data_IF_497108655467
#
_entry.id   IF_497108655467
#
_cell.length_a   1.000
_cell.length_b   1.000
_cell.length_c   1.000
_cell.angle_alpha   90.00
_cell.angle_beta   90.00
_cell.angle_gamma   90.00
#
_symmetry.space_group_name_H-M   'P 1'
#
loop_
_entity.id
_entity.type
_entity.pdbx_description
1 polymer ?
#
# COMPACT_ATOMS: atom_id res chain seq x y z
N UNK A 1 -28.20 6.91 8.74
CA UNK A 1 -28.23 8.24 8.26
C UNK A 1 -27.14 9.10 9.68
N UNK A 2 -26.58 9.77 9.60
CA UNK A 2 -25.91 10.73 10.91
C UNK A 2 -23.99 10.13 10.89
N UNK A 3 -23.70 10.11 9.53
CA UNK A 3 -22.11 10.15 9.94
C UNK A 3 -21.83 11.53 9.91
N UNK A 4 -21.37 11.37 10.68
CA UNK A 4 -19.85 12.80 11.57
C UNK A 4 -18.45 12.48 10.50
N UNK A 5 -18.65 13.72 9.98
CA UNK A 5 -17.24 14.28 8.82
C UNK A 5 -16.63 15.39 9.44
N UNK A 6 -15.63 15.93 9.39
CA UNK A 6 -14.55 17.31 9.29
C UNK A 6 -14.84 18.13 8.25
N UNK A 7 -15.00 19.05 8.51
CA UNK A 7 -14.56 20.27 7.15
C UNK A 7 -13.45 20.72 7.22
N UNK A 8 -12.63 20.64 6.31
CA UNK A 8 -11.58 21.19 5.94
C UNK A 8 -11.52 22.57 5.59
N UNK A 9 -11.35 23.43 7.00
CA UNK A 9 -11.14 24.89 6.54
C UNK A 9 -10.01 25.66 5.99
N UNK A 10 -8.96 24.59 6.36
CA UNK A 10 -7.59 25.09 5.63
C UNK A 10 -6.75 23.82 5.33
N UNK A 11 -5.92 23.73 4.49
CA UNK A 11 -5.42 22.43 3.87
C UNK A 11 -3.98 22.69 3.66
N UNK A 12 -2.92 22.22 3.00
CA UNK A 12 -1.09 22.69 2.50
C UNK A 12 -1.55 22.53 0.90
N UNK A 13 -0.14 23.19 0.60
CA UNK A 13 -0.17 22.97 -0.72
C UNK A 13 -0.13 21.93 -2.22
N UNK A 14 0.31 20.88 -1.09
CA UNK A 14 0.36 19.07 -1.63
C UNK A 14 -1.14 18.74 -1.72
N UNK A 15 -1.67 18.90 -0.56
CA UNK A 15 -2.85 18.20 -0.55
C UNK A 15 -4.08 19.16 -1.44
N UNK A 16 -3.79 20.41 -1.46
CA UNK A 16 -4.60 21.56 -2.58
C UNK A 16 -4.03 20.74 -4.26
N UNK A 17 -3.30 20.58 -4.40
CA UNK A 17 -2.93 20.16 -5.79
C UNK A 17 -3.14 18.82 -5.91
N UNK A 18 -3.90 17.71 -5.12
CA UNK A 18 -4.38 16.66 -5.66
C UNK A 18 -5.63 16.35 -6.38
N UNK A 19 -5.34 15.22 -6.87
CA UNK A 19 -6.72 14.86 -7.88
C UNK A 19 -8.25 14.65 -6.98
N UNK A 20 -7.77 14.48 -5.68
CA UNK A 20 -9.00 13.97 -4.63
C UNK A 20 -9.30 15.54 -4.22
N UNK A 21 -10.98 15.57 -4.09
CA UNK A 21 -11.19 16.20 -2.75
C UNK A 21 -11.05 16.20 -1.25
N UNK A 22 -10.96 14.87 -0.95
CA UNK A 22 -10.76 14.34 0.44
C UNK A 22 -10.44 13.37 1.15
N UNK A 23 -10.16 12.38 2.18
CA UNK A 23 -10.32 10.92 2.50
C UNK A 23 -11.48 10.44 2.99
N UNK A 24 -11.46 9.27 2.92
CA UNK A 24 -12.68 8.33 3.53
C UNK A 24 -11.86 7.28 4.48
N UNK A 25 -11.72 7.63 5.60
CA UNK A 25 -10.80 6.57 6.54
C UNK A 25 -11.51 5.02 6.98
N UNK A 26 -11.02 4.00 7.13
CA UNK A 26 -11.52 3.07 7.03
C UNK A 26 -10.73 1.88 7.55
N UNK A 27 -9.67 2.78 8.61
CA UNK A 27 -9.24 2.05 9.41
C UNK A 27 -9.97 1.85 10.93
N UNK A 28 -9.38 1.53 12.09
CA UNK A 28 -10.43 0.88 13.39
C UNK A 28 -10.58 2.55 14.13
N UNK A 29 -11.76 2.94 15.09
CA UNK A 29 -12.50 3.82 15.43
C UNK A 29 -11.39 4.21 16.64
N UNK A 30 -10.51 3.70 16.85
CA UNK A 30 -9.52 4.12 18.43
C UNK A 30 -8.44 5.09 17.07
N UNK A 31 -8.24 4.83 16.08
CA UNK A 31 -7.33 6.08 15.53
C UNK A 31 -8.23 7.22 14.72
N UNK A 32 -9.34 7.49 14.97
CA UNK A 32 -10.35 8.54 15.05
C UNK A 32 -9.91 9.60 15.85
N UNK A 33 -9.35 11.06 14.94
CA UNK A 33 -8.84 12.47 15.91
C UNK A 33 -10.21 13.00 16.42
N UNK A 34 -11.21 12.14 15.85
CA UNK A 34 -12.92 12.96 16.44
C UNK A 34 -13.50 12.51 17.81
N UNK A 35 -13.08 11.02 17.73
CA UNK A 35 -13.84 9.98 18.40
C UNK A 35 -14.90 9.37 17.98
N UNK A 36 -15.35 9.46 16.91
CA UNK A 36 -16.72 8.56 16.24
C UNK A 36 -16.25 7.84 14.91
N UNK A 37 -16.64 7.12 15.22
CA UNK A 37 -17.13 5.61 14.04
C UNK A 37 -16.62 6.03 12.38
N UNK A 38 -15.85 5.70 11.92
CA UNK A 38 -15.82 5.81 10.47
C UNK A 38 -16.49 5.61 10.16
N UNK A 39 -16.89 5.83 8.37
CA UNK A 39 -18.16 5.61 7.90
C UNK A 39 -18.44 3.89 7.59
N UNK A 40 -17.34 2.80 7.44
CA UNK A 40 -17.79 1.47 7.14
C UNK A 40 -18.03 0.73 8.58
N UNK A 41 -17.69 1.31 9.77
CA UNK A 41 -18.04 1.08 10.88
C UNK A 41 -19.84 1.71 11.34
N UNK A 42 -20.58 2.59 10.57
CA UNK A 42 -21.63 2.89 10.85
C UNK A 42 -22.29 2.05 9.47
N UNK A 43 -21.40 1.95 8.63
CA UNK A 43 -22.72 1.21 7.90
C UNK A 43 -23.06 -0.40 8.39
N UNK A 44 -21.86 -0.94 9.00
CA UNK A 44 -21.91 -2.08 9.66
C UNK A 44 -22.76 -2.38 10.56
N UNK A 45 -22.96 -1.15 11.80
CA UNK A 45 -24.09 -0.66 12.33
C UNK A 45 -25.41 -0.91 12.00
N UNK A 46 -25.72 -0.03 10.94
CA UNK A 46 -27.03 0.02 10.07
C UNK A 46 -27.47 -1.33 9.28
N UNK A 47 -26.81 -2.34 9.56
CA UNK A 47 -27.18 -3.29 8.52
C UNK A 47 -26.80 -3.12 6.96
N UNK A 48 -26.30 -2.35 6.54
CA UNK A 48 -26.59 -1.88 4.78
C UNK A 48 -25.29 -2.46 4.08
N UNK A 49 -24.71 -3.61 4.80
CA UNK A 49 -23.50 -4.07 4.10
C UNK A 49 -24.07 -5.60 4.06
N UNK A 50 -23.55 -6.42 3.04
CA UNK A 50 -24.20 -8.07 3.28
C UNK A 50 -22.96 -8.49 4.69
N UNK A 51 -21.57 -8.60 4.22
CA UNK A 51 -20.83 -9.15 5.05
C UNK A 51 -20.31 -7.77 5.76
N UNK A 52 -19.23 -7.92 7.23
CA UNK A 52 -18.14 -6.76 7.94
C UNK A 52 -17.07 -6.46 6.98
N UNK A 53 -17.10 -7.03 5.72
CA UNK A 53 -15.58 -6.72 4.77
C UNK A 53 -15.34 -5.84 4.02
N UNK A 54 -14.25 -5.17 3.57
CA UNK A 54 -14.19 -4.38 2.47
C UNK A 54 -12.82 -4.83 1.65
N UNK A 55 -12.98 -5.16 0.55
CA UNK A 55 -11.79 -5.16 -0.69
C UNK A 55 -11.55 -4.23 -1.42
N UNK A 56 -10.51 -4.30 -1.71
CA UNK A 56 -9.65 -3.09 -2.49
C UNK A 56 -8.73 -4.00 -3.90
N UNK A 57 -9.38 -3.99 -5.64
CA UNK A 57 -8.55 -4.03 -6.28
C UNK A 57 -7.85 -2.58 -6.54
N UNK A 58 -6.66 -2.07 -6.64
CA UNK A 58 -5.58 -1.38 -7.40
C UNK A 58 -5.12 -1.94 -8.61
N UNK A 59 -4.96 -1.08 -9.64
CA UNK A 59 -4.74 -1.01 -10.61
C UNK A 59 -3.39 -0.81 -11.29
N UNK A 60 -2.39 -1.11 -11.46
CA UNK A 60 -1.01 -0.95 -12.15
C UNK A 60 -1.12 0.19 -13.16
N UNK A 61 -0.12 1.32 -13.19
CA UNK A 61 -0.03 3.01 -13.25
C UNK A 61 -0.13 2.47 -14.96
N UNK A 62 -0.14 1.71 -15.32
CA UNK A 62 -0.04 1.83 -16.87
C UNK A 62 -1.51 0.79 -17.97
N UNK A 63 -2.13 0.38 -16.95
CA UNK A 63 -3.22 0.00 -17.23
C UNK A 63 -4.33 1.08 -17.46
N UNK A 64 -5.54 1.02 -18.21
CA UNK A 64 -6.43 1.72 -18.19
C UNK A 64 -7.81 1.35 -17.45
N UNK A 65 -7.46 0.21 -16.99
CA UNK A 65 -8.39 -0.03 -16.27
C UNK A 65 -9.13 0.78 -14.65
N UNK A 66 -9.88 0.86 -14.24
CA UNK A 66 -10.01 1.62 -13.01
C UNK A 66 -9.89 0.77 -11.67
N UNK A 67 -9.57 1.11 -10.36
CA UNK A 67 -9.61 0.51 -9.63
C UNK A 67 -10.79 0.54 -8.69
N UNK A 68 -11.26 -0.34 -8.02
CA UNK A 68 -12.26 -0.87 -7.35
C UNK A 68 -11.92 -0.77 -5.75
N UNK A 69 -13.39 -0.21 -4.75
CA UNK A 69 -13.57 -0.40 -3.60
C UNK A 69 -14.85 -0.91 -3.55
N UNK A 70 -15.26 -2.72 -3.10
CA UNK A 70 -16.15 -2.84 -2.63
C UNK A 70 -16.47 -3.34 -1.33
N UNK A 71 -17.63 -2.16 -0.84
CA UNK A 71 -18.30 -2.79 0.62
C UNK A 71 -19.40 -3.71 0.82
N UNK A 72 -18.68 -4.51 1.52
CA UNK A 72 -19.87 -5.76 2.03
C UNK A 72 -19.88 -6.73 1.51
N UNK A 73 -18.19 -7.16 0.51
CA UNK A 73 -17.87 -8.20 0.13
C UNK A 73 -16.39 -8.00 -0.78
N UNK A 74 -16.24 -9.32 -1.97
CA UNK A 74 -15.06 -9.19 -2.78
C UNK A 74 -15.79 -9.22 -3.98
N UNK A 75 -14.70 -8.86 -5.24
CA UNK A 75 -15.07 -8.99 -6.45
C UNK A 75 -14.35 -10.60 -6.84
N UNK A 76 -14.59 -11.55 -7.30
CA UNK A 76 -13.95 -12.62 -7.22
C UNK A 76 -13.37 -12.52 -8.99
N UNK A 77 -13.69 -11.63 -9.70
CA UNK A 77 -13.14 -11.38 -11.20
C UNK A 77 -11.90 -10.59 -10.60
N UNK A 78 -11.51 -9.98 -9.87
CA UNK A 78 -10.18 -9.00 -9.26
C UNK A 78 -9.31 -10.04 -8.35
N UNK A 79 -9.34 -11.29 -8.58
CA UNK A 79 -8.19 -12.22 -8.00
C UNK A 79 -8.02 -14.04 -8.71
N UNK A 80 -7.60 -13.98 -8.13
CA UNK A 80 -6.92 -15.40 -8.79
C UNK A 80 -6.73 -16.38 -7.19
N UNK A 81 -7.42 -17.79 -7.35
CA UNK A 81 -6.92 -18.87 -6.34
C UNK A 81 -7.72 -18.54 -5.07
N UNK A 82 -7.18 -18.73 -3.99
CA UNK A 82 -7.95 -18.48 -2.78
C UNK A 82 -7.17 -17.30 -1.79
N UNK A 83 -7.74 -16.52 -1.37
CA UNK A 83 -7.43 -15.41 -0.19
C UNK A 83 -6.72 -15.78 0.81
N UNK A 84 -5.98 -15.83 1.08
CA UNK A 84 -4.81 -15.69 2.76
C UNK A 84 -4.96 -14.96 3.61
N UNK A 85 -6.28 -15.36 5.15
CA UNK A 85 -6.07 -14.40 5.72
C UNK A 85 -4.55 -14.36 6.69
N UNK A 86 -4.83 -12.78 7.64
CA UNK A 86 -4.12 -12.87 8.15
C UNK A 86 -4.46 -11.72 9.34
N UNK A 87 -4.61 -12.36 10.77
CA UNK A 87 -4.88 -11.69 12.25
C UNK A 87 -4.85 -10.67 12.14
N UNK A 88 -5.12 -9.50 12.75
CA UNK A 88 -5.02 -7.80 13.26
C UNK A 88 -4.18 -8.10 13.75
N UNK A 89 -3.24 -7.43 14.64
CA UNK A 89 -2.59 -7.95 15.88
C UNK A 89 -3.32 -6.33 17.00
N UNK A 90 -3.24 -5.42 16.52
CA UNK A 90 -3.81 -4.49 17.57
C UNK A 90 -5.15 -3.49 16.65
N UNK A 91 -6.52 -3.33 16.95
CA UNK A 91 -7.10 -2.65 16.21
C UNK A 91 -7.00 -1.11 16.28
N UNK A 92 -5.91 -0.19 16.12
CA UNK A 92 -6.05 1.04 15.15
C UNK A 92 -5.76 0.61 14.12
N UNK A 93 -4.58 0.38 13.09
CA UNK A 93 -4.66 0.41 11.78
C UNK A 93 -4.75 -0.92 11.64
N UNK A 94 -5.05 -1.12 10.75
CA UNK A 94 -4.75 -2.53 9.79
C UNK A 94 -3.40 -3.40 9.61
N UNK A 95 -3.15 -3.21 11.13
CA UNK A 95 -1.55 -4.44 11.43
C UNK A 95 -1.64 -5.17 11.54
N UNK A 96 -0.80 -5.84 11.05
CA UNK A 96 -0.83 -7.86 10.56
C UNK A 96 0.84 -7.57 10.94
N UNK A 97 1.20 -9.26 10.97
CA UNK A 97 2.36 -9.63 11.31
C UNK A 97 2.86 -9.93 9.99
N UNK A 98 4.35 -9.41 9.38
CA UNK A 98 5.17 -10.32 8.80
C UNK A 98 6.19 -11.03 9.29
N UNK A 99 6.31 -12.60 8.59
CA UNK A 99 7.63 -13.20 9.05
C UNK A 99 8.87 -12.85 8.39
N UNK A 100 8.96 -11.71 7.76
CA UNK A 100 10.07 -10.81 7.18
C UNK A 100 10.14 -10.62 5.54
N UNK A 101 11.34 -9.79 5.31
CA UNK A 101 11.19 -9.57 3.83
C UNK A 101 12.47 -10.34 3.27
N UNK A 102 12.52 -10.70 1.96
CA UNK A 102 13.21 -11.44 1.06
C UNK A 102 13.86 -10.50 0.07
N UNK A 103 15.35 -10.74 -0.56
CA UNK A 103 15.75 -10.58 -1.62
C UNK A 103 16.04 -11.52 -2.60
N UNK A 104 15.05 -12.11 -3.29
CA UNK A 104 15.65 -13.54 -3.98
C UNK A 104 15.13 -14.62 -2.96
N UNK A 105 16.18 -15.15 -2.64
CA UNK A 105 16.27 -16.30 -1.11
C UNK A 105 17.44 -15.93 -0.35
N UNK A 106 17.82 -14.48 0.04
CA UNK A 106 18.62 -13.66 1.27
C UNK A 106 17.36 -12.99 1.87
N UNK A 107 17.13 -13.47 3.61
CA UNK A 107 16.80 -13.00 3.93
C UNK A 107 17.12 -11.25 4.28
N UNK A 108 16.11 -9.98 4.69
CA UNK A 108 16.71 -8.67 4.42
C UNK A 108 16.27 -8.15 5.61
N UNK A 109 15.01 -8.06 5.70
CA UNK A 109 13.87 -7.81 6.99
C UNK A 109 14.12 -8.63 7.99
N UNK A 110 14.54 -8.87 9.40
CA UNK A 110 13.38 -9.87 10.33
C UNK A 110 11.94 -10.05 10.27
N UNK A 111 11.01 -10.97 10.80
CA UNK A 111 9.60 -10.38 11.24
C UNK A 111 9.69 -9.10 12.11
N UNK A 112 8.31 -8.74 11.84
CA UNK A 112 8.16 -6.96 12.23
C UNK A 112 6.62 -7.09 11.79
N UNK A 113 5.98 -5.83 12.32
CA UNK A 113 4.68 -5.19 11.95
C UNK A 113 4.65 -4.52 10.58
N UNK A 114 3.55 -5.01 10.05
CA UNK A 114 2.89 -3.79 8.63
C UNK A 114 1.91 -3.46 8.74
N UNK A 115 1.67 -2.31 8.65
CA UNK A 115 0.47 -1.90 7.84
C UNK A 115 -0.25 -2.01 6.12
N UNK A 116 -0.94 -2.37 5.84
CA UNK A 116 -1.52 -2.48 4.61
C UNK A 116 -2.13 -1.40 4.44
N UNK A 117 -1.93 -0.43 3.80
CA UNK A 117 -2.43 1.35 3.81
C UNK A 117 -2.32 1.44 2.78
N UNK A 118 -3.92 1.47 1.82
CA UNK A 118 -4.30 2.09 0.64
C UNK A 118 -4.21 3.66 0.49
N UNK A 119 -3.54 4.26 1.46
CA UNK A 119 -3.31 5.78 1.44
C UNK A 119 -2.21 6.10 0.94
N UNK A 120 -1.15 5.16 1.06
CA UNK A 120 0.39 5.32 1.13
C UNK A 120 0.65 4.39 -0.16
N UNK A 121 1.33 5.39 -0.97
CA UNK A 121 1.30 4.87 -2.53
C UNK A 121 2.99 4.13 -2.85
N UNK A 122 3.47 3.96 -1.76
CA UNK A 122 4.95 3.20 -1.99
C UNK A 122 5.68 2.08 -0.73
N UNK A 123 6.43 1.62 -0.80
CA UNK A 123 6.46 0.87 0.32
C UNK A 123 7.50 1.34 1.29
N UNK A 124 7.19 1.55 2.41
CA UNK A 124 8.18 2.34 3.91
C UNK A 124 7.95 1.50 4.20
N UNK A 125 9.45 1.43 5.10
CA UNK A 125 10.20 0.50 6.39
C UNK A 125 11.33 1.31 6.95
N UNK A 126 11.72 0.12 7.46
CA UNK A 126 13.12 1.07 8.43
C UNK A 126 14.47 1.21 7.12
N UNK A 127 14.84 2.34 7.53
CA UNK A 127 15.86 2.82 6.15
C UNK A 127 16.87 1.84 6.09
N UNK A 128 17.36 0.89 6.94
CA UNK A 128 18.66 -0.32 7.09
C UNK A 128 18.28 -0.72 5.56
N UNK A 129 16.63 -1.83 5.79
CA UNK A 129 16.00 -2.55 5.30
C UNK A 129 16.03 -2.00 3.63
N UNK A 130 15.46 -1.13 3.62
CA UNK A 130 14.83 -0.38 2.10
C UNK A 130 16.34 -0.01 1.25
N UNK A 131 17.45 0.49 2.01
CA UNK A 131 18.82 1.05 1.76
C UNK A 131 19.47 -0.55 1.25
N UNK A 132 19.30 -1.89 1.88
CA UNK A 132 19.62 -2.88 1.29
C UNK A 132 19.20 -3.81 0.06
N UNK A 133 18.03 -3.24 -0.21
CA UNK A 133 17.10 -3.18 -1.26
C UNK A 133 17.18 -2.33 -2.27
N UNK A 134 17.23 -1.23 -2.01
CA UNK A 134 18.21 -0.31 -3.61
C UNK A 134 19.43 -0.52 -3.64
N UNK A 135 20.24 -1.05 -3.23
CA UNK A 135 21.73 -1.18 -3.76
C UNK A 135 21.60 -2.34 -4.38
N UNK A 136 20.79 -3.25 -3.78
CA UNK A 136 20.86 -4.53 -4.79
C UNK A 136 20.45 -4.52 -6.23
N UNK A 137 19.36 -3.63 -6.01
CA UNK A 137 18.79 -3.01 -7.57
C UNK A 137 19.84 -2.06 -8.47
N UNK A 138 20.92 -1.52 -7.54
CA UNK A 138 21.55 -0.65 -8.29
C UNK A 138 20.99 0.97 -8.14
N UNK A 139 20.32 1.25 -7.88
CA UNK A 139 19.30 2.62 -6.96
C UNK A 139 20.45 3.78 -6.79
N UNK A 140 20.64 4.63 -6.66
CA UNK A 140 20.97 5.96 -6.76
C UNK A 140 20.65 6.73 -6.16
N UNK A 141 20.37 7.12 -5.03
CA UNK A 141 19.58 8.25 -3.82
C UNK A 141 19.71 9.59 -4.82
N UNK A 142 19.07 10.12 -4.93
CA UNK A 142 18.74 11.80 -5.21
C UNK A 142 17.28 12.04 -4.63
N UNK A 143 17.93 13.23 -3.58
CA UNK A 143 17.05 13.96 -2.29
C UNK A 143 16.23 12.78 -1.95
N UNK A 144 16.38 11.14 -1.31
CA UNK A 144 15.92 10.40 -1.15
C UNK A 144 14.80 9.76 -2.09
N UNK A 145 14.54 9.85 -2.94
CA UNK A 145 14.24 9.05 -4.03
C UNK A 145 15.12 7.94 -4.20
N UNK A 146 14.76 6.59 -5.18
CA UNK A 146 15.67 5.53 -5.46
C UNK A 146 15.76 5.55 -7.20
N UNK A 147 16.80 6.17 -7.87
CA UNK A 147 16.76 5.85 -9.90
C UNK A 147 17.47 4.80 -9.83
N UNK A 148 17.11 3.99 -10.68
CA UNK A 148 17.69 2.51 -11.13
C UNK A 148 17.62 2.81 -12.75
N UNK A 149 18.29 1.89 -13.18
CA UNK A 149 18.70 1.75 -14.73
C UNK A 149 17.25 0.93 -14.98
N UNK A 150 16.62 1.73 -16.13
CA UNK A 150 15.19 0.85 -16.58
C UNK A 150 15.11 -0.23 -17.64
N UNK A 151 16.81 -0.53 -18.14
CA UNK A 151 17.61 -1.27 -19.04
C UNK A 151 17.35 -2.37 -18.04
N UNK A 152 17.95 -2.20 -16.89
CA UNK A 152 18.45 -3.92 -15.47
C UNK A 152 17.20 -3.98 -15.41
N UNK A 153 15.91 -3.21 -15.00
CA UNK A 153 14.29 -4.39 -14.51
C UNK A 153 14.60 -5.46 -14.64
N UNK A 154 14.60 -6.37 -15.95
CA UNK A 154 14.26 -7.48 -16.31
C UNK A 154 15.50 -8.55 -15.72
N UNK A 155 16.57 -7.93 -14.89
CA UNK A 155 17.93 -8.83 -14.03
C UNK A 155 17.81 -8.37 -12.83
N UNK A 156 16.70 -7.77 -12.35
CA UNK A 156 16.71 -7.33 -10.90
C UNK A 156 15.95 -8.62 -10.30
N UNK A 157 16.28 -9.07 -8.75
CA UNK A 157 15.88 -9.77 -7.97
C UNK A 157 14.46 -9.61 -7.37
N UNK A 158 13.97 -10.49 -7.70
CA UNK A 158 12.08 -10.30 -6.72
C UNK A 158 12.61 -9.99 -5.20
N UNK A 159 11.81 -9.08 -4.56
CA UNK A 159 11.49 -8.95 -3.14
C UNK A 159 10.14 -9.69 -3.01
N UNK A 160 10.21 -10.09 -2.03
CA UNK A 160 9.11 -11.23 -1.13
C UNK A 160 9.11 -11.10 0.44
N UNK A 161 7.58 -10.50 0.70
CA UNK A 161 7.42 -10.70 1.74
C UNK A 161 6.38 -12.06 2.62
N UNK A 162 6.56 -12.46 3.68
CA UNK A 162 5.91 -13.52 4.04
C UNK A 162 4.94 -13.49 4.95
N UNK A 163 3.74 -13.33 4.86
CA UNK A 163 2.53 -13.18 5.60
C UNK A 163 1.57 -14.69 5.60
N UNK A 164 1.31 -14.92 7.23
CA UNK A 164 0.56 -16.45 8.16
C UNK A 164 0.87 -17.43 6.44
N UNK A 165 2.64 -17.71 6.34
CA UNK A 165 2.98 -18.63 6.11
C UNK A 165 3.66 -19.19 4.38
N UNK A 166 3.27 -18.10 3.68
CA UNK A 166 2.74 -17.44 2.44
C UNK A 166 4.03 -16.54 1.96
N UNK A 167 4.40 -16.75 0.80
CA UNK A 167 5.32 -15.61 0.06
C UNK A 167 4.22 -15.06 -1.26
N UNK A 168 4.41 -13.27 -0.93
CA UNK A 168 4.02 -12.32 -1.50
C UNK A 168 5.04 -12.37 -2.33
N UNK A 169 4.97 -12.62 -3.16
CA UNK A 169 6.37 -11.83 -4.53
C UNK A 169 6.18 -10.92 -5.31
N UNK A 170 6.87 -9.93 -4.97
CA UNK A 170 6.92 -8.67 -6.08
C UNK A 170 8.15 -9.10 -7.02
N UNK A 171 7.58 -8.73 -8.55
CA UNK A 171 8.65 -8.76 -9.38
C UNK A 171 9.58 -7.54 -9.84
N UNK A 172 10.69 -7.57 -10.65
CA UNK A 172 10.79 -6.15 -10.99
C UNK A 172 10.01 -4.79 -11.55
N UNK A 173 9.59 -5.27 -12.32
CA UNK A 173 8.01 -4.17 -12.64
C UNK A 173 6.76 -4.30 -12.02
N UNK A 174 6.72 -5.14 -10.67
CA UNK A 174 5.97 -4.88 -9.52
C UNK A 174 6.48 -3.39 -8.53
N UNK A 175 7.75 -3.36 -8.55
CA UNK A 175 8.33 -2.56 -7.82
C UNK A 175 9.06 -1.30 -8.38
N UNK A 176 9.01 -1.03 -9.50
CA UNK A 176 9.63 -0.10 -10.05
C UNK A 176 8.36 0.39 -10.61
N UNK A 177 8.32 1.76 -10.71
CA UNK A 177 7.75 2.69 -11.18
C UNK A 177 8.17 3.75 -12.46
N UNK A 178 8.28 3.58 -13.41
CA UNK A 178 8.31 4.16 -14.76
C UNK A 178 7.49 5.44 -14.57
N UNK A 179 8.21 6.60 -15.01
CA UNK A 179 7.42 7.78 -14.66
C UNK A 179 8.41 8.82 -15.42
N UNK A 180 7.19 9.34 -16.52
CA UNK A 180 7.81 10.50 -17.76
C UNK A 180 7.81 12.16 -17.00
N UNK A 181 9.72 12.38 -16.96
CA UNK A 181 9.83 13.50 -16.87
C UNK A 181 10.04 14.23 -17.78
N UNK A 182 9.87 15.38 -18.01
CA UNK A 182 10.26 16.36 -19.66
C UNK A 182 10.22 15.94 -20.38
N UNK A 183 9.72 14.60 -20.87
CA UNK A 183 9.33 13.69 -22.22
C UNK A 183 10.56 12.49 -22.24
N UNK A 184 11.83 12.14 -21.14
CA UNK A 184 12.12 10.86 -20.86
C UNK A 184 11.69 10.07 -19.35
N UNK A 185 11.64 8.65 -19.76
CA UNK A 185 10.90 8.52 -18.77
C UNK A 185 12.17 7.76 -17.72
N UNK A 186 11.73 8.44 -16.50
CA UNK A 186 12.95 7.67 -15.19
C UNK A 186 12.34 6.71 -14.80
N UNK A 187 13.27 5.56 -13.91
CA UNK A 187 12.48 4.73 -13.46
C UNK A 187 12.96 4.90 -11.88
N UNK A 188 12.09 4.47 -10.85
CA UNK A 188 11.84 4.95 -9.82
C UNK A 188 11.36 3.32 -9.03
N UNK A 189 12.64 3.23 -7.72
CA UNK A 189 12.27 2.20 -6.69
C UNK A 189 10.94 2.47 -6.07
N UNK A 190 10.01 1.83 -5.91
CA UNK A 190 9.35 2.06 -4.94
C UNK A 190 9.71 2.21 -3.06
N UNK A 191 10.74 1.03 -2.91
CA UNK A 191 11.00 1.29 -1.33
C UNK A 191 11.53 2.06 -1.34
N UNK A 192 11.09 2.94 0.03
CA UNK A 192 11.26 4.42 1.14
C UNK A 192 11.47 3.66 2.21
N UNK A 193 13.27 4.77 2.64
CA UNK A 193 13.47 4.41 3.92
C UNK A 193 12.53 5.88 4.95
N UNK A 194 12.07 5.10 6.06
CA UNK A 194 11.71 6.07 7.02
C UNK A 194 11.95 5.61 8.33
#
# INVERSE_FOLDING_TARGET
>A
TGQIFGEATAIDENTATSLFDGILGLAYPALSSMGVNPPFVNMINQGVVDQPIFAFYLNKVNDSAEGELVLGGVNPNHFTGSITYTPVVQTNYWLINIAGMYLGSAAVAPPAMAVPDSGTSLLYGPTEYMNQVNRAIGGLNESGIYIVDCAAIGSMPNVSFVINNRFFVLHPEDYILRVEFSGDVVCISTFMGS
#
